data_IF_509181748616
#
_entry.id   IF_509181748616
#
_cell.length_a   1.000
_cell.length_b   1.000
_cell.length_c   1.000
_cell.angle_alpha   90.00
_cell.angle_beta   90.00
_cell.angle_gamma   90.00
#
_symmetry.space_group_name_H-M   'P 1'
#
loop_
_entity.id
_entity.type
_entity.pdbx_description
1 polymer ?
#
# COMPACT_ATOMS: atom_id res chain seq x y z
N UNK A 1 -2.27 11.37 -25.40
CA UNK A 1 -2.70 10.07 -24.27
C UNK A 1 -1.05 10.01 -23.59
N UNK A 2 -0.15 9.39 -24.68
CA UNK A 2 0.61 8.99 -24.28
C UNK A 2 2.02 10.26 -23.77
N UNK A 3 1.83 11.52 -23.77
CA UNK A 3 2.31 12.95 -22.80
C UNK A 3 1.93 13.16 -21.49
N UNK A 4 0.15 13.01 -21.74
CA UNK A 4 -0.07 12.85 -20.12
C UNK A 4 0.31 11.85 -19.49
N UNK A 5 -0.03 10.49 -19.65
CA UNK A 5 1.19 9.57 -19.17
C UNK A 5 2.45 9.52 -18.60
N UNK A 6 3.18 9.95 -18.87
CA UNK A 6 4.52 9.95 -18.98
C UNK A 6 4.80 11.59 -18.15
N UNK A 7 3.69 12.43 -18.18
CA UNK A 7 3.94 13.61 -16.80
C UNK A 7 2.99 13.19 -15.68
N UNK A 8 2.48 12.17 -15.35
CA UNK A 8 1.44 11.78 -14.69
C UNK A 8 2.75 10.72 -13.98
N UNK A 9 2.63 9.94 -14.85
CA UNK A 9 4.12 8.66 -13.97
C UNK A 9 5.09 9.52 -13.51
N UNK A 10 5.45 10.62 -13.68
CA UNK A 10 6.73 11.72 -13.14
C UNK A 10 6.07 12.39 -12.67
N UNK A 11 5.14 12.84 -12.68
CA UNK A 11 4.77 13.56 -11.02
C UNK A 11 4.85 12.44 -10.10
N UNK A 12 4.02 11.53 -10.32
CA UNK A 12 4.01 10.16 -9.30
C UNK A 12 5.20 9.82 -8.55
N UNK A 13 6.52 10.19 -9.47
CA UNK A 13 7.41 9.15 -8.75
C UNK A 13 8.51 10.68 -8.16
N UNK A 14 8.19 11.96 -9.03
CA UNK A 14 8.32 12.73 -8.46
C UNK A 14 7.61 13.69 -7.03
N UNK A 15 6.38 13.39 -6.65
CA UNK A 15 5.63 13.59 -6.36
C UNK A 15 5.73 12.87 -4.48
N UNK A 16 6.71 12.16 -4.67
CA UNK A 16 7.48 11.89 -3.31
C UNK A 16 6.43 11.50 -2.13
N UNK A 17 6.01 10.25 -1.93
CA UNK A 17 5.54 9.44 -0.64
C UNK A 17 5.84 8.47 -0.34
N UNK A 18 7.44 8.80 -0.08
CA UNK A 18 8.37 8.02 0.86
C UNK A 18 7.49 6.55 1.50
N UNK A 19 6.19 7.33 1.96
CA UNK A 19 5.48 6.36 3.11
C UNK A 19 4.72 5.05 2.23
N UNK A 20 4.29 5.74 0.63
CA UNK A 20 3.78 4.79 -0.12
C UNK A 20 4.46 3.42 -0.51
N UNK A 21 5.99 3.76 -1.21
CA UNK A 21 6.96 2.96 -1.33
C UNK A 21 7.62 2.35 0.19
N UNK A 22 7.00 2.66 1.30
CA UNK A 22 7.57 2.18 2.57
C UNK A 22 6.24 1.04 2.65
N UNK A 23 5.54 1.02 2.50
CA UNK A 23 3.72 0.48 2.87
C UNK A 23 3.82 -0.26 1.43
N UNK A 24 4.46 -0.28 0.50
CA UNK A 24 3.62 -1.04 -0.66
C UNK A 24 5.18 -2.07 -0.24
N UNK A 25 6.37 -2.13 0.21
CA UNK A 25 7.50 -2.78 0.71
C UNK A 25 7.19 -3.67 1.78
N UNK A 26 7.19 -3.16 2.58
CA UNK A 26 6.18 -3.66 4.21
C UNK A 26 4.92 -4.75 3.58
N UNK A 27 3.82 -4.53 2.59
CA UNK A 27 3.01 -5.40 2.68
C UNK A 27 3.59 -6.54 1.85
N UNK A 28 4.46 -5.90 0.74
CA UNK A 28 4.87 -6.61 -0.34
C UNK A 28 5.79 -8.26 0.50
N UNK A 29 6.93 -7.42 1.11
CA UNK A 29 7.75 -8.77 2.35
C UNK A 29 6.44 -9.80 3.22
N UNK A 30 5.80 -8.85 4.03
CA UNK A 30 4.42 -9.60 4.66
C UNK A 30 3.79 -10.87 4.06
N UNK A 31 3.08 -10.04 2.86
CA UNK A 31 2.19 -11.17 1.89
C UNK A 31 2.94 -12.31 1.06
N UNK A 32 4.38 -11.95 0.93
CA UNK A 32 5.47 -13.07 0.83
C UNK A 32 5.66 -13.78 1.24
N UNK A 33 5.97 -13.52 2.58
CA UNK A 33 6.17 -14.54 3.69
C UNK A 33 5.15 -15.11 3.65
N UNK A 34 3.87 -14.80 3.68
CA UNK A 34 2.62 -15.48 4.40
C UNK A 34 2.17 -16.69 3.19
N UNK A 35 2.79 -16.30 1.75
CA UNK A 35 2.60 -16.88 0.55
C UNK A 35 3.44 -18.50 0.84
N UNK A 36 4.80 -18.16 1.09
CA UNK A 36 6.03 -18.86 1.80
C UNK A 36 5.51 -20.02 2.62
N UNK A 37 5.03 -19.28 3.87
CA UNK A 37 4.81 -20.55 5.22
C UNK A 37 3.43 -21.10 4.50
N UNK A 38 2.33 -20.52 3.81
CA UNK A 38 1.11 -21.20 3.63
C UNK A 38 0.58 -22.14 2.51
N UNK A 39 1.47 -21.74 1.34
CA UNK A 39 1.20 -22.19 -0.31
C UNK A 39 0.46 -21.74 -0.92
N UNK A 40 -0.45 -21.01 -0.14
CA UNK A 40 -1.78 -20.11 -0.59
C UNK A 40 -2.12 -19.02 -0.44
N UNK A 41 -2.84 -18.65 -1.15
CA UNK A 41 -3.15 -16.77 -1.41
C UNK A 41 -4.21 -16.23 -0.31
N UNK A 42 -4.95 -17.12 0.43
CA UNK A 42 -5.93 -16.45 1.66
C UNK A 42 -4.97 -15.62 2.80
N UNK A 43 -3.62 -16.03 2.85
CA UNK A 43 -3.39 -15.14 4.05
C UNK A 43 -3.03 -13.65 3.41
N UNK A 44 -2.46 -14.01 2.26
CA UNK A 44 -2.24 -12.66 1.57
C UNK A 44 -3.34 -11.47 1.23
N UNK A 45 -4.52 -12.32 0.81
CA UNK A 45 -5.78 -11.94 0.57
C UNK A 45 -6.31 -11.03 2.19
N UNK A 46 -6.38 -11.43 2.88
CA UNK A 46 -7.04 -11.42 4.22
C UNK A 46 -5.77 -10.16 4.77
N UNK A 47 -4.77 -9.80 4.83
CA UNK A 47 -3.84 -9.02 5.06
C UNK A 47 -3.95 -8.01 4.40
N UNK A 48 -4.02 -7.82 2.93
CA UNK A 48 -4.16 -6.52 2.40
C UNK A 48 -5.97 -5.99 2.04
N UNK A 49 -6.74 -6.91 2.46
CA UNK A 49 -7.93 -6.54 2.64
C UNK A 49 -8.29 -6.20 4.20
N UNK A 50 -7.25 -5.88 4.92
CA UNK A 50 -7.32 -5.74 6.52
C UNK A 50 -6.77 -4.22 6.37
N UNK A 51 -5.80 -3.85 5.55
CA UNK A 51 -4.89 -2.70 5.48
C UNK A 51 -5.48 -2.03 4.66
N UNK A 52 -6.34 -2.38 3.49
CA UNK A 52 -7.18 -1.21 2.90
C UNK A 52 -7.86 -1.22 3.57
N UNK A 53 -8.86 -1.69 4.48
CA UNK A 53 -9.91 -1.47 5.52
C UNK A 53 -9.07 -0.24 6.32
N UNK A 54 -8.50 -0.84 7.00
CA UNK A 54 -7.53 0.04 8.16
C UNK A 54 -7.72 1.23 7.38
N UNK A 55 -6.79 1.46 6.17
CA UNK A 55 -6.57 2.74 5.60
C UNK A 55 -8.21 3.76 5.44
N UNK A 56 -9.22 2.91 4.93
CA UNK A 56 -10.07 3.43 4.62
C UNK A 56 -10.91 4.11 6.24
N UNK A 57 -10.89 3.49 7.08
CA UNK A 57 -11.62 3.75 8.28
C UNK A 57 -10.58 3.91 9.52
N UNK A 58 -9.51 3.67 9.66
CA UNK A 58 -9.05 3.96 10.69
C UNK A 58 -7.94 5.30 10.76
N UNK A 59 -7.35 5.57 9.02
CA UNK A 59 -6.42 6.55 8.84
C UNK A 59 -6.72 7.89 9.05
N UNK A 60 -8.19 8.41 8.83
CA UNK A 60 -8.50 9.32 9.14
C UNK A 60 -8.73 9.31 10.89
N UNK A 61 -9.50 8.33 11.32
CA UNK A 61 -8.96 8.34 12.88
C UNK A 61 -7.72 8.97 13.35
N UNK A 62 -7.18 8.02 13.21
CA UNK A 62 -5.40 8.17 13.67
C UNK A 62 -5.26 9.36 13.23
N UNK A 63 -5.14 9.79 12.21
CA UNK A 63 -4.56 11.34 11.76
C UNK A 63 -5.28 13.20 12.52
N UNK A 64 -6.57 12.41 12.97
CA UNK A 64 -7.20 13.26 13.52
C UNK A 64 -6.50 12.98 15.46
N UNK A 65 -6.56 12.11 15.72
CA UNK A 65 -5.73 11.89 16.94
C UNK A 65 -4.65 12.33 17.06
N UNK A 66 -3.95 12.49 16.06
CA UNK A 66 -2.39 13.06 15.75
C UNK A 66 -2.38 14.21 15.96
N UNK A 67 -3.51 15.52 15.31
CA UNK A 67 -3.34 16.92 15.16
C UNK A 67 -3.65 17.56 13.88
#
# INVERSE_FOLDING_TARGET
MTISTLVYTLVTAAAGIPLLVLAAALLGVVTGLQRRVTGGILGPVVTHLTWSLGMLFLLPVVLDAAG
#
